data_IF_056571632745
#
_entry.id   IF_056571632745
#
_cell.length_a   1.000
_cell.length_b   1.000
_cell.length_c   1.000
_cell.angle_alpha   90.00
_cell.angle_beta   90.00
_cell.angle_gamma   90.00
#
_symmetry.space_group_name_H-M   'P 1'
#
loop_
_entity.id
_entity.type
_entity.pdbx_description
1 polymer ?
#
# COMPACT_ATOMS: atom_id res chain seq x y z
N UNK A 1 -61.80 0.08 14.80
CA UNK A 1 -60.55 0.51 14.17
C UNK A 1 -59.75 -0.10 15.11
N UNK A 2 -59.20 -1.48 15.17
CA UNK A 2 -58.32 -2.10 16.10
C UNK A 2 -56.54 -2.04 15.57
N UNK A 3 -56.05 -0.92 15.32
CA UNK A 3 -54.86 -0.98 15.13
C UNK A 3 -53.88 -2.64 15.76
N UNK A 4 -53.41 -3.22 15.69
CA UNK A 4 -52.67 -4.23 15.64
C UNK A 4 -51.18 -3.75 15.90
N UNK A 5 -50.77 -3.33 17.25
CA UNK A 5 -49.36 -3.04 17.43
C UNK A 5 -48.29 -4.28 17.02
N UNK A 6 -46.89 -4.32 16.35
CA UNK A 6 -45.98 -4.94 15.88
C UNK A 6 -45.57 -5.65 17.15
N UNK A 7 -44.97 -6.51 17.79
CA UNK A 7 -44.41 -7.06 18.32
C UNK A 7 -42.88 -6.33 18.82
N UNK A 8 -42.55 -5.88 19.47
CA UNK A 8 -41.08 -5.18 20.24
C UNK A 8 -40.29 -6.43 20.10
N UNK A 9 -39.34 -6.48 19.08
CA UNK A 9 -38.23 -7.34 19.22
C UNK A 9 -37.43 -7.31 20.84
N UNK A 10 -37.40 -8.25 21.43
CA UNK A 10 -36.58 -8.31 22.13
C UNK A 10 -35.17 -8.67 22.20
N UNK A 11 -34.65 -6.94 22.64
CA UNK A 11 -33.17 -7.59 21.66
C UNK A 11 -32.45 -8.06 23.01
N UNK A 12 -32.43 -8.88 23.10
CA UNK A 12 -31.18 -10.07 24.47
C UNK A 12 -29.82 -10.05 23.35
N UNK A 13 -29.12 -9.56 23.68
CA UNK A 13 -27.23 -9.04 23.48
C UNK A 13 -26.99 -10.31 22.87
N UNK A 14 -26.44 -10.67 21.95
CA UNK A 14 -25.67 -12.08 21.41
C UNK A 14 -24.53 -11.91 22.67
N UNK A 15 -23.86 -12.75 23.01
CA UNK A 15 -22.84 -13.23 23.77
C UNK A 15 -21.67 -13.47 22.63
N UNK A 16 -20.73 -12.32 22.17
CA UNK A 16 -19.74 -12.82 21.19
C UNK A 16 -18.72 -13.70 21.88
N UNK A 17 -18.04 -15.42 21.68
CA UNK A 17 -17.32 -15.76 22.15
C UNK A 17 -16.27 -15.73 20.98
N UNK A 18 -15.31 -15.14 21.57
CA UNK A 18 -14.09 -15.41 20.55
C UNK A 18 -12.77 -16.80 20.91
N UNK A 19 -12.32 -16.62 19.80
CA UNK A 19 -11.84 -18.12 19.73
C UNK A 19 -10.12 -17.88 20.21
N UNK A 20 -9.90 -18.26 21.30
CA UNK A 20 -8.48 -17.91 22.14
C UNK A 20 -6.70 -18.56 21.36
N UNK A 21 -7.34 -19.79 20.82
CA UNK A 21 -6.31 -20.14 19.84
C UNK A 21 -6.20 -19.19 18.29
N UNK A 22 -7.06 -17.83 17.99
CA UNK A 22 -7.46 -17.40 16.65
C UNK A 22 -5.90 -15.98 16.76
N UNK A 23 -4.97 -15.93 16.26
CA UNK A 23 -3.82 -15.22 15.93
C UNK A 23 -4.59 -14.28 15.08
N UNK A 24 -4.41 -12.92 15.35
CA UNK A 24 -5.11 -11.89 14.42
C UNK A 24 -4.01 -11.57 13.48
N UNK A 25 -4.15 -11.49 12.22
CA UNK A 25 -3.27 -11.07 10.90
C UNK A 25 -3.86 -10.22 10.32
N UNK A 26 -4.29 -8.41 10.55
CA UNK A 26 -5.11 -7.74 10.22
C UNK A 26 -5.47 -7.47 8.20
N UNK A 27 -4.20 -8.02 8.02
CA UNK A 27 -3.98 -7.70 6.42
C UNK A 27 -5.21 -9.33 6.02
N UNK A 28 -4.60 -10.60 6.21
CA UNK A 28 -4.76 -11.67 6.05
C UNK A 28 -6.32 -11.86 5.99
N UNK A 29 -6.69 -11.47 7.33
CA UNK A 29 -8.26 -11.33 7.77
C UNK A 29 -9.00 -10.47 6.60
N UNK A 30 -8.66 -9.58 6.43
CA UNK A 30 -9.43 -8.80 5.70
C UNK A 30 -9.53 -9.01 4.19
N UNK A 31 -8.29 -9.39 3.63
CA UNK A 31 -8.55 -9.81 2.55
C UNK A 31 -9.69 -11.54 2.39
N UNK A 32 -9.35 -11.91 3.61
CA UNK A 32 -10.08 -13.65 3.70
C UNK A 32 -11.59 -13.12 3.59
N UNK A 33 -11.72 -12.15 4.45
CA UNK A 33 -13.35 -11.77 4.22
C UNK A 33 -13.75 -10.95 2.73
N UNK A 34 -12.92 -10.37 2.17
CA UNK A 34 -13.22 -9.79 0.80
C UNK A 34 -13.28 -11.03 0.01
N UNK A 35 -12.30 -11.99 -0.07
CA UNK A 35 -13.11 -13.29 -0.73
C UNK A 35 -14.17 -14.00 -0.28
N UNK A 36 -14.36 -14.42 1.05
CA UNK A 36 -15.80 -14.71 1.62
C UNK A 36 -16.95 -13.65 0.98
N UNK A 37 -17.37 -12.63 1.32
CA UNK A 37 -18.00 -11.79 1.16
C UNK A 37 -18.59 -11.30 -0.24
N UNK A 38 -17.18 -10.97 -1.11
CA UNK A 38 -17.09 -10.51 -2.14
C UNK A 38 -17.38 -8.89 -2.37
N UNK A 39 -17.15 -7.82 -1.05
CA UNK A 39 -17.24 -6.74 -1.28
C UNK A 39 -16.12 -6.23 -1.63
N UNK A 40 -16.29 -4.60 -2.44
CA UNK A 40 -15.17 -3.81 -2.88
C UNK A 40 -14.53 -3.40 -1.42
N UNK A 41 -13.49 -3.11 -1.53
CA UNK A 41 -12.86 -2.01 -0.61
C UNK A 41 -13.89 -0.72 -0.81
N UNK A 42 -13.43 -0.20 0.18
CA UNK A 42 -14.08 1.19 0.30
C UNK A 42 -12.76 2.15 -0.19
N UNK A 43 -11.77 1.94 0.03
CA UNK A 43 -10.85 2.67 -0.25
C UNK A 43 -10.86 2.60 -1.44
N UNK A 44 -10.83 3.77 -2.60
CA UNK A 44 -10.75 4.13 -4.36
C UNK A 44 -9.88 3.03 -4.58
N UNK A 45 -10.07 2.32 -5.67
CA UNK A 45 -9.79 1.41 -6.14
C UNK A 45 -8.44 1.27 -7.14
N UNK A 46 -8.01 2.83 -7.25
CA UNK A 46 -6.69 2.92 -7.34
C UNK A 46 -5.79 3.13 -6.77
N UNK A 47 -5.96 2.93 -5.18
CA UNK A 47 -4.93 2.86 -3.90
C UNK A 47 -5.35 1.50 -3.32
N UNK A 48 -5.71 0.88 -3.52
CA UNK A 48 -6.01 -0.58 -3.11
C UNK A 48 -5.53 -1.49 -3.18
N UNK A 49 -4.24 -2.01 -2.48
CA UNK A 49 -3.56 -3.40 -2.65
C UNK A 49 -4.03 -4.73 -3.38
N UNK A 50 -5.27 -4.48 -3.37
CA UNK A 50 -6.22 -6.25 -3.36
C UNK A 50 -7.51 -5.75 -4.22
N UNK A 51 -7.88 -6.46 -5.32
CA UNK A 51 -9.37 -6.01 -5.92
C UNK A 51 -9.43 -7.22 -6.27
N UNK A 52 -11.00 -7.28 -6.89
CA UNK A 52 -11.65 -8.09 -7.84
C UNK A 52 -11.34 -7.82 -8.79
N UNK A 53 -10.69 -8.94 -9.49
CA UNK A 53 -10.34 -8.90 -11.05
C UNK A 53 -11.32 -9.86 -11.35
N UNK A 54 -11.87 -9.78 -12.84
CA UNK A 54 -11.68 -10.74 -13.88
C UNK A 54 -11.09 -11.71 -14.38
N UNK A 55 -11.31 -13.13 -14.33
CA UNK A 55 -10.38 -13.69 -14.82
C UNK A 55 -11.16 -14.86 -15.85
N UNK A 56 -10.70 -15.08 -16.99
CA UNK A 56 -11.01 -16.40 -18.10
C UNK A 56 -10.26 -17.31 -17.99
N UNK A 57 -11.10 -18.32 -17.58
CA UNK A 57 -10.89 -19.84 -17.36
C UNK A 57 -11.66 -20.55 -18.45
N UNK A 58 -10.14 -21.29 -19.06
CA UNK A 58 -11.15 -22.16 -20.13
C UNK A 58 -11.08 -23.47 -20.16
N UNK A 59 -12.05 -24.19 -19.83
CA UNK A 59 -11.87 -25.70 -19.83
C UNK A 59 -11.26 -26.75 -20.58
N UNK A 60 -10.98 -26.27 -21.85
CA UNK A 60 -10.85 -26.83 -22.80
C UNK A 60 -11.44 -28.12 -23.09
N UNK A 61 -11.53 -28.82 -24.61
CA UNK A 61 -12.62 -29.48 -24.77
C UNK A 61 -11.42 -30.72 -25.37
N UNK A 62 -10.45 -30.28 -26.06
CA UNK A 62 -9.52 -31.02 -27.23
C UNK A 62 -7.84 -31.29 -26.09
N UNK A 63 -7.27 -30.35 -25.53
CA UNK A 63 -6.17 -30.21 -24.39
C UNK A 63 -6.57 -29.02 -23.51
N UNK A 64 -5.63 -28.59 -22.73
CA UNK A 64 -5.52 -28.02 -21.81
C UNK A 64 -5.85 -26.27 -22.71
N UNK A 65 -6.99 -25.73 -22.60
CA UNK A 65 -7.00 -23.83 -23.43
C UNK A 65 -7.17 -24.71 -24.76
N UNK A 66 -7.61 -25.51 -24.94
CA UNK A 66 -7.63 -25.89 -26.59
C UNK A 66 -8.85 -26.53 -26.63
N UNK A 67 -9.72 -25.24 -27.27
CA UNK A 67 -11.35 -25.99 -27.82
C UNK A 67 -11.75 -25.72 -26.26
N UNK A 68 -13.74 -26.00 -26.23
CA UNK A 68 -14.58 -25.76 -24.98
C UNK A 68 -15.08 -24.19 -24.79
N UNK A 69 -15.55 -24.82 -23.48
CA UNK A 69 -16.07 -23.69 -23.18
C UNK A 69 -15.27 -22.66 -22.24
N UNK A 70 -15.08 -20.94 -22.35
CA UNK A 70 -14.68 -20.42 -21.81
C UNK A 70 -15.78 -19.44 -20.76
N UNK A 71 -15.52 -19.55 -19.77
CA UNK A 71 -16.54 -18.60 -18.38
C UNK A 71 -15.05 -17.83 -17.71
N UNK A 72 -15.97 -16.70 -17.72
CA UNK A 72 -15.21 -15.32 -16.74
C UNK A 72 -16.05 -15.54 -14.93
N UNK A 73 -14.86 -15.73 -14.62
CA UNK A 73 -14.97 -15.77 -13.18
C UNK A 73 -13.99 -14.54 -12.63
N UNK A 74 -14.83 -14.06 -11.37
CA UNK A 74 -14.34 -13.08 -10.42
C UNK A 74 -12.79 -13.46 -9.44
N UNK A 75 -12.06 -12.95 -9.16
CA UNK A 75 -11.26 -13.14 -8.54
C UNK A 75 -10.50 -12.37 -7.80
N UNK A 76 -10.30 -12.42 -6.59
CA UNK A 76 -9.23 -11.62 -6.10
C UNK A 76 -8.44 -11.19 -6.31
N UNK A 77 -7.55 -9.84 -6.85
CA UNK A 77 -6.15 -9.95 -7.00
C UNK A 77 -5.18 -9.19 -6.25
N UNK A 78 -4.18 -9.03 -5.78
CA UNK A 78 -3.02 -8.38 -5.53
C UNK A 78 -2.40 -7.54 -6.28
N UNK A 79 -2.32 -6.20 -6.73
CA UNK A 79 -1.70 -5.17 -6.94
C UNK A 79 -0.19 -5.91 -6.51
N UNK A 80 1.03 -6.29 -7.41
CA UNK A 80 2.07 -6.15 -7.65
C UNK A 80 2.74 -5.23 -7.78
N UNK A 81 3.32 -3.93 -7.03
CA UNK A 81 4.19 -3.11 -7.25
C UNK A 81 5.59 -3.56 -7.18
N UNK A 82 5.69 -4.25 -8.94
CA UNK A 82 7.28 -4.18 -8.98
C UNK A 82 7.33 -4.63 -10.61
N UNK A 83 6.75 -3.80 -11.48
CA UNK A 83 7.49 -3.47 -13.25
C UNK A 83 8.38 -2.29 -12.73
N UNK A 84 9.87 -2.93 -12.95
CA UNK A 84 10.57 -1.81 -13.42
C UNK A 84 10.90 -1.70 -14.92
N UNK A 85 9.59 -1.00 -14.80
CA UNK A 85 8.76 -0.50 -16.54
C UNK A 85 8.97 1.43 -16.71
N UNK A 86 10.37 1.59 -17.20
CA UNK A 86 10.65 2.98 -17.40
C UNK A 86 9.49 3.81 -18.05
N UNK A 87 7.81 3.64 -17.63
CA UNK A 87 6.86 4.53 -18.37
C UNK A 87 5.85 4.45 -17.19
N UNK A 88 5.96 5.42 -16.13
CA UNK A 88 4.81 6.09 -15.69
C UNK A 88 4.33 4.83 -14.55
N UNK A 89 4.97 3.87 -14.04
CA UNK A 89 4.75 3.45 -12.58
C UNK A 89 4.38 4.54 -11.46
N UNK A 90 2.93 4.01 -11.24
CA UNK A 90 1.93 4.45 -9.93
C UNK A 90 3.31 3.98 -8.64
N UNK A 91 3.93 5.01 -7.72
CA UNK A 91 4.63 4.58 -6.80
C UNK A 91 3.83 4.40 -5.56
N UNK A 92 3.45 3.46 -4.79
CA UNK A 92 2.74 4.04 -3.35
C UNK A 92 4.10 3.98 -2.73
N UNK A 93 4.28 5.12 -2.13
CA UNK A 93 4.99 5.68 -0.77
C UNK A 93 4.61 5.69 0.57
N UNK A 94 4.52 5.20 1.25
CA UNK A 94 4.14 5.15 2.41
C UNK A 94 4.66 6.00 3.48
N UNK A 95 3.99 6.80 4.15
CA UNK A 95 4.08 8.15 5.22
C UNK A 95 3.85 7.76 6.69
N UNK A 96 5.01 8.59 7.57
CA UNK A 96 5.15 8.29 9.09
C UNK A 96 3.89 9.31 9.80
N UNK A 97 2.88 9.49 10.48
CA UNK A 97 2.31 10.19 10.77
C UNK A 97 3.52 10.79 11.95
N UNK A 98 3.73 12.01 12.06
CA UNK A 98 4.42 12.51 13.08
C UNK A 98 3.62 14.08 13.71
N UNK A 99 3.71 14.12 15.22
CA UNK A 99 3.01 14.55 16.19
C UNK A 99 1.35 15.14 16.26
N UNK A 100 0.73 13.14 15.84
CA UNK A 100 -0.68 13.50 15.49
C UNK A 100 -1.54 13.88 14.85
N UNK A 101 -1.09 14.08 13.35
CA UNK A 101 -1.89 14.42 12.31
C UNK A 101 -1.42 15.64 12.14
N UNK A 102 0.06 16.24 12.91
CA UNK A 102 0.64 17.66 12.30
C UNK A 102 0.84 18.00 11.24
N UNK A 103 1.96 16.12 10.90
CA UNK A 103 2.87 16.82 9.78
C UNK A 103 3.05 14.37 9.26
N UNK A 104 3.13 14.36 7.82
CA UNK A 104 3.92 13.13 7.52
C UNK A 104 4.57 12.83 6.85
N UNK A 105 5.53 12.29 7.53
CA UNK A 105 7.06 12.18 6.60
C UNK A 105 7.11 11.16 6.00
N UNK A 106 8.03 11.08 4.80
CA UNK A 106 7.55 9.88 3.25
C UNK A 106 9.14 9.65 3.35
N UNK A 107 10.07 8.36 3.01
CA UNK A 107 11.25 8.26 2.98
C UNK A 107 11.03 8.65 1.21
N UNK A 108 12.00 9.28 0.80
CA UNK A 108 12.61 9.78 -0.47
C UNK A 108 14.48 9.49 -0.53
N UNK A 109 14.72 8.40 -1.21
CA UNK A 109 16.09 8.05 -1.83
C UNK A 109 16.54 9.16 -3.04
N UNK A 110 17.35 9.59 -3.14
CA UNK A 110 18.35 11.03 -3.40
C UNK A 110 20.07 10.51 -4.08
N UNK A 111 20.17 10.48 -4.93
CA UNK A 111 21.53 10.49 -5.39
C UNK A 111 22.06 9.08 -5.59
N UNK A 112 23.17 9.05 -6.15
CA UNK A 112 24.09 7.64 -6.09
C UNK A 112 25.40 7.40 -5.60
N UNK A 113 25.21 6.51 -4.76
CA UNK A 113 24.56 5.84 -4.06
C UNK A 113 23.37 6.17 -3.33
N UNK A 114 22.30 5.70 -3.37
CA UNK A 114 20.86 6.24 -2.84
C UNK A 114 21.28 6.58 -0.91
N UNK A 115 21.03 8.16 -0.91
CA UNK A 115 20.33 8.42 0.37
C UNK A 115 19.10 8.61 0.58
N UNK A 116 18.54 7.95 1.69
CA UNK A 116 17.18 8.01 2.36
C UNK A 116 17.15 9.37 3.41
N UNK A 117 15.68 10.34 2.87
CA UNK A 117 15.99 11.54 3.61
C UNK A 117 14.10 11.40 3.65
N UNK A 118 14.00 12.00 4.94
CA UNK A 118 12.38 11.88 5.45
C UNK A 118 12.06 13.42 5.07
N UNK A 119 11.09 13.56 4.17
CA UNK A 119 10.44 14.56 3.66
C UNK A 119 8.90 14.58 3.89
N UNK A 120 8.65 16.33 3.88
CA UNK A 120 7.00 16.62 3.99
C UNK A 120 6.98 16.44 2.33
N UNK A 121 5.08 16.19 2.32
CA UNK A 121 4.82 16.04 1.15
C UNK A 121 4.45 17.08 0.58
N UNK A 122 4.42 18.80 0.44
CA UNK A 122 3.61 19.62 0.87
C UNK A 122 3.06 20.03 -0.40
N UNK A 123 1.67 20.06 -0.62
CA UNK A 123 0.81 20.50 -1.91
C UNK A 123 0.95 22.01 -2.39
N UNK A 124 1.17 22.94 -1.35
CA UNK A 124 0.79 24.28 -1.22
C UNK A 124 2.32 25.08 -1.54
N UNK A 125 3.32 23.78 -2.11
CA UNK A 125 4.74 24.64 -3.02
C UNK A 125 4.84 24.09 -4.04
N UNK A 126 5.99 24.07 -5.05
CA UNK A 126 6.20 23.19 -6.30
C UNK A 126 7.78 23.10 -5.87
N UNK A 127 8.93 22.99 -4.81
CA UNK A 127 10.18 23.12 -4.64
C UNK A 127 10.50 21.80 -3.89
N UNK A 128 11.47 21.33 -4.29
CA UNK A 128 12.21 19.57 -3.25
C UNK A 128 13.34 20.13 -2.82
N UNK A 129 13.26 20.79 -1.61
CA UNK A 129 14.08 21.69 -0.40
C UNK A 129 14.78 20.12 0.13
N UNK A 130 16.30 19.80 0.33
CA UNK A 130 16.75 18.98 2.19
C UNK A 130 17.92 19.64 2.35
N UNK A 131 17.80 19.62 3.66
CA UNK A 131 18.98 19.94 4.19
C UNK A 131 20.54 19.54 4.18
N UNK A 132 21.24 20.02 3.40
CA UNK A 132 22.86 19.54 3.04
C UNK A 132 23.43 20.12 3.95
N UNK A 133 24.22 19.38 4.68
CA UNK A 133 25.49 19.34 5.42
C UNK A 133 26.62 19.56 4.56
N UNK A 134 27.07 20.94 4.16
CA UNK A 134 28.66 20.81 3.29
C UNK A 134 29.56 21.19 4.17
N UNK A 135 30.13 19.61 4.69
CA UNK A 135 31.33 19.40 5.36
C UNK A 135 32.38 20.10 4.92
N UNK A 136 32.92 20.68 5.51
CA UNK A 136 34.00 21.88 4.98
C UNK A 136 35.16 21.14 5.37
N UNK A 137 35.56 19.91 5.75
CA UNK A 137 35.92 19.09 6.60
C UNK A 137 37.32 18.23 5.46
N UNK A 138 37.11 18.55 4.71
CA UNK A 138 38.15 18.29 3.13
C UNK A 138 38.84 18.68 2.71
N UNK A 139 38.86 20.20 2.65
CA UNK A 139 39.99 20.93 2.10
C UNK A 139 41.30 21.32 2.78
N UNK A 140 41.56 20.96 3.86
CA UNK A 140 43.28 20.69 5.17
C UNK A 140 43.93 19.59 4.79
N UNK A 141 43.40 18.10 4.36
CA UNK A 141 44.54 17.11 3.86
C UNK A 141 45.14 17.15 2.34
N UNK A 142 44.81 18.47 1.59
CA UNK A 142 45.57 18.81 -0.05
C UNK A 142 46.42 19.52 -0.17
N UNK A 143 46.31 20.71 1.18
CA UNK A 143 46.78 21.69 0.95
C UNK A 143 48.51 21.86 1.77
N UNK A 144 48.41 21.04 2.11
CA UNK A 144 49.58 20.59 3.57
C UNK A 144 50.72 19.65 2.59
N UNK A 145 51.16 19.60 1.44
CA UNK A 145 52.47 18.89 0.68
C UNK A 145 52.95 19.52 -0.25
N UNK A 146 52.51 21.24 -0.01
CA UNK A 146 53.69 21.77 -1.44
C UNK A 146 54.23 22.62 -0.52
N UNK A 147 54.79 23.03 0.42
CA UNK A 147 55.64 24.08 0.88
C UNK A 147 56.66 23.10 2.33
N UNK A 148 57.81 22.55 1.28
CA UNK A 148 58.87 22.05 2.08
C UNK A 148 59.94 21.87 1.24
N UNK A 149 60.27 22.64 -0.04
CA UNK A 149 61.44 22.32 -0.73
C UNK A 149 62.19 23.70 -1.56
N UNK A 150 62.54 24.49 -0.73
CA UNK A 150 63.44 25.91 -1.25
C UNK A 150 64.14 25.85 0.05
#
# INVERSE_FOLDING_TARGET
MSSQLHPHISHTPIRVIKNEKYIHNGTKSYVHLMRKWRFNPTIEPQESKYFQGKQLAQQGKFAPNVGGRATTITRLKKKTGSGTDESGGVGLVEAQDVQNDALYLAEVLVGTPPQGFLLDFDTGSADLWVFIYFSFLSLFLLAGLVRGLC
#
